data_IF_546434716377
#
_entry.id   IF_546434716377
#
_cell.length_a   1.000
_cell.length_b   1.000
_cell.length_c   1.000
_cell.angle_alpha   90.00
_cell.angle_beta   90.00
_cell.angle_gamma   90.00
#
_symmetry.space_group_name_H-M   'P 1'
#
loop_
_entity.id
_entity.type
_entity.pdbx_description
1 polymer ?
#
# COMPACT_ATOMS: atom_id res chain seq x y z
N UNK A 1 -38.18 -15.67 15.65
CA UNK A 1 -39.05 -14.70 14.48
C UNK A 1 -38.81 -13.55 15.22
N UNK A 2 -38.20 -12.36 15.30
CA UNK A 2 -37.93 -10.84 15.86
C UNK A 2 -37.26 -10.36 14.56
N UNK A 3 -38.21 -9.73 14.09
CA UNK A 3 -38.37 -8.57 13.10
C UNK A 3 -37.56 -7.44 13.42
N UNK A 4 -36.47 -6.69 13.31
CA UNK A 4 -35.45 -5.40 13.69
C UNK A 4 -36.47 -4.88 12.39
N UNK A 5 -36.80 -3.43 12.61
CA UNK A 5 -37.79 -2.35 12.00
C UNK A 5 -36.11 -1.28 11.99
N UNK A 6 -35.52 -1.18 10.70
CA UNK A 6 -34.18 0.01 10.31
C UNK A 6 -35.50 1.49 10.09
N UNK A 7 -35.26 2.25 10.65
CA UNK A 7 -35.69 3.64 11.09
C UNK A 7 -34.49 4.18 9.98
N UNK A 8 -34.76 4.90 8.45
CA UNK A 8 -34.08 5.87 7.46
C UNK A 8 -34.48 7.07 8.77
N UNK A 9 -33.16 8.08 8.82
CA UNK A 9 -33.30 8.87 9.18
C UNK A 9 -32.79 10.09 7.68
N UNK A 10 -33.48 11.09 7.52
CA UNK A 10 -33.30 11.83 6.77
C UNK A 10 -32.60 13.50 6.96
N UNK A 11 -31.81 13.32 6.64
CA UNK A 11 -30.89 14.67 7.49
C UNK A 11 -30.77 15.85 6.20
N UNK A 12 -31.77 16.50 6.15
CA UNK A 12 -31.68 17.82 4.80
C UNK A 12 -30.37 18.81 5.05
N UNK A 13 -29.66 19.09 3.79
CA UNK A 13 -28.57 20.09 3.44
C UNK A 13 -29.14 20.91 3.34
N UNK A 14 -28.53 22.33 4.20
CA UNK A 14 -28.68 23.64 4.00
C UNK A 14 -26.99 24.00 3.31
N UNK A 15 -26.85 24.46 1.98
CA UNK A 15 -25.84 25.29 1.58
C UNK A 15 -26.16 26.73 1.62
N UNK A 16 -25.08 27.01 2.35
CA UNK A 16 -24.55 28.75 1.83
C UNK A 16 -23.63 28.89 1.77
N UNK A 17 -23.59 29.51 0.27
CA UNK A 17 -22.53 30.10 -0.40
C UNK A 17 -22.07 31.52 0.21
N UNK A 18 -20.81 31.75 -0.06
CA UNK A 18 -20.26 33.34 0.44
C UNK A 18 -19.14 33.72 -0.43
N UNK A 19 -18.75 34.17 -1.64
CA UNK A 19 -18.30 34.72 -2.29
C UNK A 19 -17.62 36.22 -1.81
N UNK A 20 -16.65 36.39 -1.97
CA UNK A 20 -15.91 37.32 -1.66
C UNK A 20 -14.89 37.62 -2.32
N UNK A 21 -14.64 38.49 -3.85
CA UNK A 21 -13.71 38.88 -4.31
C UNK A 21 -12.91 40.41 -3.64
N UNK A 22 -12.50 40.03 -3.60
CA UNK A 22 -11.08 41.56 -3.12
C UNK A 22 -9.87 41.49 -4.10
N UNK A 23 -9.87 42.11 -5.19
CA UNK A 23 -8.62 43.10 -6.07
C UNK A 23 -8.13 44.09 -5.02
N UNK A 24 -7.12 44.27 -5.27
CA UNK A 24 -6.77 46.11 -5.98
C UNK A 24 -5.20 46.12 -5.80
N UNK A 25 -4.88 46.60 -7.03
CA UNK A 25 -3.37 46.54 -7.22
C UNK A 25 -2.94 47.91 -6.89
N UNK A 26 -1.58 48.09 -6.58
CA UNK A 26 -0.92 49.25 -6.78
C UNK A 26 0.72 49.24 -6.06
N UNK A 27 1.27 49.59 -7.08
CA UNK A 27 3.04 50.02 -7.44
C UNK A 27 4.23 50.42 -6.35
N UNK A 28 5.22 49.71 -6.91
CA UNK A 28 6.61 50.36 -7.49
C UNK A 28 7.02 51.21 -5.92
N UNK A 29 8.20 50.74 -5.87
CA UNK A 29 9.61 51.74 -5.67
C UNK A 29 10.55 51.03 -4.68
N UNK A 30 11.94 50.88 -5.13
CA UNK A 30 13.05 50.29 -4.23
C UNK A 30 13.65 52.33 -4.44
N UNK A 31 14.70 52.07 -3.57
CA UNK A 31 15.97 51.19 -3.73
C UNK A 31 16.85 51.33 -2.56
N UNK A 32 17.56 50.28 -2.80
CA UNK A 32 19.02 50.58 -1.91
C UNK A 32 19.32 50.29 -0.20
N UNK A 33 19.76 49.01 -0.06
CA UNK A 33 21.29 48.71 0.73
C UNK A 33 21.31 49.31 2.10
N UNK A 34 21.23 48.06 3.31
CA UNK A 34 22.90 48.43 3.59
C UNK A 34 22.77 47.18 4.27
N UNK A 35 24.21 45.87 4.78
CA UNK A 35 24.44 45.36 4.90
C UNK A 35 24.27 45.28 6.57
N UNK A 36 24.28 44.01 7.01
CA UNK A 36 24.71 43.84 8.63
C UNK A 36 24.72 42.59 8.43
N UNK A 37 25.98 41.94 8.66
CA UNK A 37 26.34 40.47 9.21
C UNK A 37 25.73 39.88 10.44
N UNK A 38 24.88 38.83 10.18
CA UNK A 38 24.95 37.93 11.47
C UNK A 38 24.56 36.64 10.59
N UNK A 39 25.52 35.73 11.54
CA UNK A 39 25.93 34.83 11.38
C UNK A 39 24.98 33.73 12.49
N UNK A 40 24.04 33.17 12.06
CA UNK A 40 23.45 32.04 13.01
C UNK A 40 23.81 30.54 11.61
N UNK A 41 24.18 30.44 13.00
CA UNK A 41 24.51 28.90 12.69
C UNK A 41 23.35 27.96 13.48
N UNK A 42 22.61 27.29 11.96
CA UNK A 42 21.76 26.62 12.21
C UNK A 42 22.44 25.27 11.96
N UNK A 43 23.15 24.40 13.43
CA UNK A 43 23.16 22.89 12.72
C UNK A 43 22.38 22.55 12.07
N UNK A 44 22.55 21.49 11.26
CA UNK A 44 22.52 19.95 11.08
C UNK A 44 21.55 19.63 12.29
N UNK A 45 20.39 19.08 10.92
CA UNK A 45 19.08 17.78 11.64
C UNK A 45 18.60 17.34 10.84
N UNK A 46 19.28 18.26 9.47
CA UNK A 46 18.17 17.08 7.98
C UNK A 46 18.89 16.02 7.69
N UNK A 47 19.91 15.49 8.18
CA UNK A 47 20.76 14.33 7.27
C UNK A 47 19.99 12.96 8.55
N UNK A 48 19.24 13.33 9.55
CA UNK A 48 19.08 12.06 10.26
C UNK A 48 17.73 11.41 9.59
N UNK A 49 16.61 12.60 9.33
CA UNK A 49 15.65 12.31 8.57
C UNK A 49 15.34 11.73 7.07
N UNK A 50 16.52 11.86 6.24
CA UNK A 50 16.45 11.65 5.09
C UNK A 50 17.14 10.12 5.14
N UNK A 51 17.90 9.74 6.13
CA UNK A 51 18.38 8.55 6.36
C UNK A 51 17.63 7.10 6.99
N UNK A 52 16.59 8.50 7.46
CA UNK A 52 15.38 7.22 7.91
C UNK A 52 14.70 6.63 7.47
N UNK A 53 14.14 8.10 6.31
CA UNK A 53 13.00 8.15 5.24
C UNK A 53 13.32 6.91 4.09
N UNK A 54 14.69 7.18 3.60
CA UNK A 54 15.68 6.14 2.95
C UNK A 54 15.46 4.64 3.33
N UNK A 55 15.86 4.20 4.57
CA UNK A 55 15.80 3.05 5.20
C UNK A 55 14.28 2.60 5.56
N UNK A 56 13.35 3.01 5.41
CA UNK A 56 11.82 3.01 5.69
C UNK A 56 11.42 2.32 4.29
N UNK A 57 11.59 3.39 3.18
CA UNK A 57 10.92 2.95 1.69
C UNK A 57 11.75 1.90 1.43
N UNK A 58 12.84 1.28 1.52
CA UNK A 58 13.83 0.01 1.13
C UNK A 58 12.97 -0.63 2.04
N UNK A 59 12.25 -0.81 2.89
CA UNK A 59 11.79 -2.12 3.98
C UNK A 59 10.79 -1.93 3.66
N UNK A 60 9.93 -1.44 3.19
CA UNK A 60 8.68 -1.14 2.20
C UNK A 60 9.06 -1.96 1.10
N UNK A 61 9.55 -1.71 0.50
CA UNK A 61 10.22 -2.07 -1.02
C UNK A 61 10.60 -3.67 -1.09
N UNK A 62 11.01 -4.01 0.04
CA UNK A 62 11.80 -5.28 0.07
C UNK A 62 10.44 -6.19 0.63
N UNK A 63 9.76 -5.71 1.04
CA UNK A 63 7.91 -6.59 1.55
C UNK A 63 7.20 -7.09 -0.09
N UNK A 64 7.20 -5.95 -0.55
CA UNK A 64 6.91 -5.70 -2.14
C UNK A 64 7.62 -7.03 -3.15
N UNK A 65 8.72 -6.77 -2.79
CA UNK A 65 9.48 -7.71 -3.55
C UNK A 65 9.56 -9.26 -3.19
N UNK A 66 9.32 -9.37 -2.06
CA UNK A 66 8.95 -10.81 -1.41
C UNK A 66 7.29 -10.98 -1.99
N UNK A 67 6.39 -10.43 -1.88
CA UNK A 67 5.12 -10.59 -1.94
C UNK A 67 5.09 -10.94 -3.94
N UNK A 68 5.95 -10.32 -4.40
CA UNK A 68 5.79 -10.25 -5.72
C UNK A 68 6.46 -11.72 -6.36
N UNK A 69 7.42 -11.88 -6.05
CA UNK A 69 7.93 -13.40 -5.69
C UNK A 69 7.82 -14.54 -5.69
N UNK A 70 6.68 -14.40 -4.72
CA UNK A 70 5.71 -15.31 -3.99
C UNK A 70 4.72 -15.40 -4.88
N UNK A 71 4.01 -14.56 -5.35
CA UNK A 71 2.73 -14.03 -6.50
C UNK A 71 3.40 -14.99 -7.68
N UNK A 72 4.46 -14.83 -7.91
CA UNK A 72 5.03 -15.50 -9.50
C UNK A 72 5.52 -17.09 -8.83
N UNK A 73 5.57 -17.42 -7.55
CA UNK A 73 5.51 -19.10 -7.38
C UNK A 73 3.98 -19.40 -7.52
N UNK A 74 3.42 -18.79 -7.20
CA UNK A 74 1.93 -19.11 -6.99
C UNK A 74 1.45 -19.19 -8.43
N UNK A 75 1.53 -18.71 -9.50
CA UNK A 75 1.37 -18.31 -11.29
C UNK A 75 2.22 -19.32 -11.69
N UNK A 76 3.39 -19.81 -11.25
CA UNK A 76 4.03 -21.23 -12.09
C UNK A 76 3.25 -22.48 -11.08
N UNK A 77 2.24 -22.44 -10.21
CA UNK A 77 2.25 -23.88 -9.54
C UNK A 77 3.46 -24.51 -8.55
N UNK A 78 4.21 -23.66 -8.15
CA UNK A 78 5.54 -24.13 -7.31
C UNK A 78 5.02 -23.92 -6.06
N UNK A 79 4.08 -25.34 -5.31
CA UNK A 79 3.50 -24.79 -3.94
C UNK A 79 5.32 -25.05 -2.89
N UNK A 80 6.22 -25.91 -3.18
CA UNK A 80 7.40 -25.47 -2.39
C UNK A 80 8.14 -24.04 -2.14
N UNK A 81 7.96 -23.87 -3.81
CA UNK A 81 8.62 -22.23 -3.58
C UNK A 81 7.73 -21.49 -2.89
N UNK A 82 6.56 -21.47 -3.32
CA UNK A 82 5.57 -20.62 -2.19
C UNK A 82 5.44 -20.64 -1.24
N UNK A 83 6.10 -21.92 -0.25
CA UNK A 83 6.32 -22.31 0.96
C UNK A 83 7.78 -21.32 1.67
N UNK A 84 8.91 -21.54 0.73
CA UNK A 84 9.95 -20.48 0.52
C UNK A 84 9.60 -19.11 1.68
N UNK A 85 8.82 -18.67 -0.04
CA UNK A 85 8.94 -16.96 -0.02
C UNK A 85 7.50 -16.58 1.13
N UNK A 86 6.65 -17.58 1.44
CA UNK A 86 5.82 -17.67 2.52
C UNK A 86 6.49 -17.03 3.78
N UNK A 87 7.61 -17.93 4.54
CA UNK A 87 8.39 -17.53 5.31
C UNK A 87 9.37 -16.22 5.17
N UNK A 88 9.47 -16.32 4.04
CA UNK A 88 10.74 -15.13 3.74
C UNK A 88 9.92 -13.63 4.26
N UNK A 89 8.25 -13.76 3.36
CA UNK A 89 7.51 -12.64 3.54
C UNK A 89 7.23 -12.24 4.98
N UNK A 90 7.02 -13.63 6.35
CA UNK A 90 6.97 -13.20 7.05
C UNK A 90 8.20 -12.49 8.10
N UNK A 91 8.93 -13.21 7.68
CA UNK A 91 10.52 -12.30 7.86
C UNK A 91 10.76 -10.56 7.69
N UNK A 92 10.41 -10.48 6.61
CA UNK A 92 10.41 -8.81 5.89
C UNK A 92 9.06 -8.42 6.78
N UNK A 93 7.92 -8.73 7.16
CA UNK A 93 6.92 -8.15 7.34
C UNK A 93 7.16 -7.78 9.00
N UNK A 94 7.76 -8.96 9.45
CA UNK A 94 7.78 -8.74 11.34
C UNK A 94 9.19 -7.65 11.25
N UNK A 95 10.10 -7.56 10.66
CA UNK A 95 10.78 -6.59 10.70
C UNK A 95 11.09 -5.29 10.09
N UNK A 96 9.66 -5.00 9.81
CA UNK A 96 9.06 -3.53 9.52
C UNK A 96 8.74 -2.84 10.63
N UNK A 97 8.96 -1.44 10.54
CA UNK A 97 9.17 -0.68 11.42
C UNK A 97 8.14 0.71 11.41
N UNK A 98 7.09 0.85 11.88
CA UNK A 98 6.38 1.51 11.77
C UNK A 98 6.67 3.23 12.53
N UNK A 99 7.85 3.45 13.60
CA UNK A 99 8.08 4.13 14.14
C UNK A 99 7.81 5.92 13.60
N UNK A 100 8.12 6.02 11.79
CA UNK A 100 8.26 7.15 11.59
C UNK A 100 6.95 7.68 10.96
N UNK A 101 6.23 6.86 10.96
CA UNK A 101 4.18 7.08 10.34
C UNK A 101 3.71 7.41 11.56
N UNK A 102 2.59 8.47 11.11
CA UNK A 102 1.37 8.98 11.82
C UNK A 102 0.87 8.28 13.40
N UNK A 103 -0.03 8.71 14.21
CA UNK A 103 -0.48 7.73 14.92
C UNK A 103 -1.61 6.89 14.45
N UNK A 104 -2.22 7.67 13.98
CA UNK A 104 -3.29 6.90 12.84
C UNK A 104 -2.50 5.35 11.79
N UNK A 105 -1.71 6.17 10.91
CA UNK A 105 -0.92 5.08 10.38
C UNK A 105 -0.44 3.85 10.92
N UNK A 106 0.25 4.48 12.27
CA UNK A 106 0.79 3.06 12.94
C UNK A 106 0.07 2.45 13.29
N UNK A 107 -1.08 2.70 13.40
CA UNK A 107 -2.46 1.80 14.21
C UNK A 107 -2.81 0.81 12.85
N UNK A 108 -3.56 2.07 12.01
CA UNK A 108 -3.49 0.57 10.75
C UNK A 108 -2.37 -0.27 10.02
N UNK A 109 -1.51 0.25 10.49
CA UNK A 109 0.05 -0.16 9.48
C UNK A 109 -0.02 -1.44 10.34
N UNK A 110 0.18 -1.60 11.89
CA UNK A 110 0.06 -2.65 12.75
C UNK A 110 -0.79 -3.84 12.39
N UNK A 111 -2.18 -3.42 12.34
CA UNK A 111 -3.43 -4.27 11.98
C UNK A 111 -3.04 -4.94 11.14
N UNK A 112 -2.64 -4.39 9.32
CA UNK A 112 -2.13 -4.96 8.35
C UNK A 112 -0.93 -5.80 8.10
N UNK A 113 -0.14 -5.41 9.33
CA UNK A 113 1.21 -6.08 9.06
C UNK A 113 0.89 -7.44 10.08
N UNK A 114 0.06 -7.53 11.32
CA UNK A 114 -0.55 -8.64 11.88
C UNK A 114 -1.68 -10.07 10.63
N UNK A 115 -2.01 -8.91 10.14
CA UNK A 115 -2.89 -10.04 9.28
C UNK A 115 -2.21 -10.17 8.45
N UNK A 116 -1.24 -9.78 7.49
CA UNK A 116 -0.65 -9.98 6.75
C UNK A 116 0.39 -11.36 7.13
N UNK A 117 0.79 -11.30 8.21
CA UNK A 117 1.93 -12.28 8.85
C UNK A 117 1.56 -13.54 8.86
N UNK A 118 0.43 -13.88 9.24
CA UNK A 118 -1.10 -14.46 9.38
C UNK A 118 -0.58 -15.29 8.23
N UNK A 119 -0.95 -14.81 7.30
CA UNK A 119 -1.39 -14.93 6.03
C UNK A 119 -0.37 -15.60 5.26
N UNK A 120 0.75 -14.98 5.32
CA UNK A 120 1.91 -15.50 4.75
C UNK A 120 2.46 -16.59 5.95
N UNK A 121 2.18 -16.85 6.88
CA UNK A 121 2.76 -18.26 7.88
C UNK A 121 1.73 -19.32 7.39
N UNK A 122 0.45 -18.89 7.21
CA UNK A 122 -0.57 -19.96 6.85
C UNK A 122 -0.38 -20.63 4.93
N UNK A 123 0.31 -19.63 4.23
CA UNK A 123 1.08 -20.09 2.99
C UNK A 123 2.61 -20.67 2.70
N UNK A 124 3.17 -20.69 4.24
CA UNK A 124 3.96 -21.51 4.11
C UNK A 124 4.41 -22.70 4.71
N UNK A 125 2.71 -23.29 4.97
CA UNK A 125 2.49 -24.36 5.83
C UNK A 125 1.55 -25.25 5.04
N UNK A 126 0.80 -24.96 4.10
CA UNK A 126 0.28 -25.21 3.45
C UNK A 126 0.07 -25.92 2.16
N UNK A 127 -1.09 -26.51 1.17
CA UNK A 127 -0.68 -27.28 -0.11
C UNK A 127 -1.46 -25.85 -1.17
N UNK A 128 -0.77 -25.87 -2.41
CA UNK A 128 -1.37 -25.18 -3.42
C UNK A 128 -2.63 -24.36 -3.08
N UNK A 129 -3.73 -24.88 -3.22
CA UNK A 129 -5.02 -24.25 -3.01
C UNK A 129 -5.12 -23.95 -1.98
N UNK A 130 -5.01 -23.84 -0.58
CA UNK A 130 -5.17 -23.14 0.56
C UNK A 130 -3.47 -22.02 0.49
N UNK A 131 -2.73 -22.55 0.09
CA UNK A 131 -1.88 -21.33 -0.08
C UNK A 131 -2.40 -20.20 -0.92
N UNK A 132 -3.36 -20.02 -2.47
CA UNK A 132 -3.98 -19.32 -2.73
C UNK A 132 -5.53 -18.63 -2.38
N UNK A 133 -6.18 -19.66 -1.56
CA UNK A 133 -6.89 -18.81 -0.56
C UNK A 133 -6.19 -18.01 0.20
N UNK A 134 -5.15 -17.89 1.52
CA UNK A 134 -4.61 -17.22 1.65
C UNK A 134 -4.21 -15.67 1.17
N UNK A 135 -3.25 -16.53 -0.07
CA UNK A 135 -2.65 -15.22 -0.81
C UNK A 135 -3.68 -14.08 -1.40
N UNK A 136 -5.22 -14.02 -1.59
CA UNK A 136 -6.02 -13.74 -1.65
C UNK A 136 -6.37 -12.86 -0.85
N UNK A 137 -6.21 -12.59 0.44
CA UNK A 137 -6.23 -11.79 1.80
C UNK A 137 -5.09 -10.73 1.61
N UNK A 138 -4.07 -11.88 1.97
CA UNK A 138 -2.55 -11.19 1.86
C UNK A 138 -2.28 -10.11 0.76
N UNK A 139 -2.88 -10.11 -0.58
CA UNK A 139 -3.11 -9.17 -1.77
C UNK A 139 -3.65 -8.23 -1.27
N UNK A 140 -4.58 -8.08 -0.37
CA UNK A 140 -5.52 -7.18 -0.09
C UNK A 140 -4.62 -6.20 0.87
N UNK A 141 -4.09 -7.00 1.86
CA UNK A 141 -3.23 -5.68 2.94
C UNK A 141 -2.16 -5.82 1.96
N UNK A 142 -1.54 -6.34 1.17
CA UNK A 142 -0.16 -5.55 0.86
C UNK A 142 -0.63 -4.28 -0.06
N UNK A 143 -1.93 -4.49 -0.48
CA UNK A 143 -2.28 -3.14 -1.39
C UNK A 143 -2.76 -2.38 -0.47
N UNK A 144 -3.50 -2.51 0.43
CA UNK A 144 -3.68 -1.54 1.82
C UNK A 144 -1.85 -0.79 2.40
N UNK A 145 -1.32 -2.02 2.70
CA UNK A 145 0.25 -1.08 2.49
C UNK A 145 0.44 -0.58 1.85
N UNK A 146 0.77 -0.54 0.81
CA UNK A 146 1.18 0.31 -0.49
C UNK A 146 0.52 1.53 -0.85
N UNK A 147 -0.43 1.70 -0.13
CA UNK A 147 -1.53 2.69 0.15
C UNK A 147 -0.99 4.17 1.03
N UNK A 148 -0.52 3.15 2.08
CA UNK A 148 -0.12 4.02 2.90
C UNK A 148 1.12 4.31 3.14
N UNK A 149 2.48 3.25 2.61
CA UNK A 149 3.85 3.33 2.05
C UNK A 149 4.17 3.91 0.78
N UNK A 150 3.22 4.55 0.04
CA UNK A 150 3.85 4.36 -1.25
C UNK A 150 4.29 3.60 -1.57
N UNK A 151 5.21 3.44 -3.03
CA UNK A 151 6.07 2.56 -3.96
C UNK A 151 6.59 3.69 -4.55
N UNK A 152 8.13 3.12 -5.27
CA UNK A 152 8.78 3.56 -6.00
C UNK A 152 8.89 3.17 -7.64
N UNK A 153 8.03 1.91 -7.57
CA UNK A 153 7.90 1.04 -9.27
C UNK A 153 6.44 1.50 -8.99
N UNK A 154 6.37 1.62 -10.35
CA UNK A 154 4.89 1.48 -11.16
C UNK A 154 3.95 0.61 -11.08
N UNK A 155 2.96 0.08 -9.98
CA UNK A 155 2.01 -1.53 -10.18
C UNK A 155 1.06 -1.41 -10.93
N UNK A 156 0.68 -2.17 -11.21
CA UNK A 156 -0.74 -2.56 -11.71
C UNK A 156 -1.68 -3.54 -10.63
N UNK A 157 -2.73 -3.24 -10.34
CA UNK A 157 -3.55 -3.96 -10.05
C UNK A 157 -4.48 -4.74 -10.86
N UNK A 158 -4.09 -5.93 -10.96
CA UNK A 158 -4.67 -6.48 -11.76
C UNK A 158 -6.41 -7.60 -11.53
N UNK A 159 -7.20 -7.84 -11.55
CA UNK A 159 -8.37 -8.57 -11.31
C UNK A 159 -8.54 -9.68 -11.92
N UNK A 160 -9.25 -10.38 -11.15
CA UNK A 160 -9.70 -12.23 -11.75
C UNK A 160 -11.48 -11.61 -11.10
N UNK A 161 -12.38 -11.89 -12.10
CA UNK A 161 -13.69 -11.67 -11.52
C UNK A 161 -14.05 -13.36 -11.71
N UNK A 162 -13.37 -14.62 -11.64
CA UNK A 162 -14.19 -15.84 -11.75
C UNK A 162 -13.22 -16.44 -10.42
N UNK A 163 -12.21 -15.91 -10.07
CA UNK A 163 -11.73 -16.63 -8.67
C UNK A 163 -12.79 -16.08 -7.14
N UNK A 164 -13.43 -16.31 -6.52
CA UNK A 164 -14.64 -16.47 -5.30
C UNK A 164 -15.11 -15.05 -5.54
N UNK A 165 -15.53 -14.72 -6.43
CA UNK A 165 -16.97 -13.74 -6.79
C UNK A 165 -15.43 -12.76 -7.33
N UNK A 166 -14.60 -12.55 -7.19
CA UNK A 166 -13.86 -11.02 -7.74
C UNK A 166 -12.52 -10.88 -7.04
N UNK A 167 -11.67 -11.18 -7.34
CA UNK A 167 -9.78 -10.98 -6.39
C UNK A 167 -9.28 -10.25 -7.48
N UNK A 168 -8.47 -9.23 -6.68
CA UNK A 168 -7.29 -8.58 -7.57
C UNK A 168 -5.85 -9.25 -6.31
N UNK A 169 -5.04 -8.74 -7.34
CA UNK A 169 -3.60 -8.75 -6.92
C UNK A 169 -2.73 -7.88 -7.70
N UNK A 170 -1.53 -7.21 -6.84
CA UNK A 170 -0.47 -6.65 -7.57
C UNK A 170 0.17 -6.91 -8.40
N UNK A 171 0.95 -6.31 -9.44
CA UNK A 171 2.09 -6.91 -10.21
C UNK A 171 2.64 -5.91 -10.86
N UNK A 172 4.28 -5.82 -10.71
CA UNK A 172 5.02 -5.36 -11.60
C UNK A 172 4.85 -5.13 -13.18
N UNK A 173 4.16 -6.24 -13.60
CA UNK A 173 3.82 -6.03 -14.96
C UNK A 173 2.19 -5.96 -15.47
N UNK A 174 2.08 -5.43 -16.84
CA UNK A 174 1.34 -5.01 -17.19
C UNK A 174 0.14 -6.14 -17.66
N UNK A 175 1.09 -7.47 -18.30
CA UNK A 175 0.41 -8.48 -18.52
C UNK A 175 0.41 -9.27 -17.86
N UNK A 176 -1.09 -9.83 -17.42
CA UNK A 176 -2.15 -10.61 -16.58
C UNK A 176 -1.42 -11.94 -16.67
N UNK A 177 -0.59 -12.46 -15.69
CA UNK A 177 -0.51 -13.71 -15.02
C UNK A 177 -1.42 -14.14 -13.53
N UNK A 178 -2.60 -15.10 -13.81
CA UNK A 178 -3.32 -15.04 -12.32
C UNK A 178 -2.63 -16.05 -11.67
N UNK A 179 -2.17 -15.71 -10.07
CA UNK A 179 -1.49 -16.30 -9.06
C UNK A 179 -2.68 -17.65 -8.90
N UNK A 180 -3.60 -17.35 -8.61
CA UNK A 180 -5.04 -17.68 -8.27
C UNK A 180 -5.59 -19.03 -8.97
N UNK A 181 -5.19 -19.15 -10.26
CA UNK A 181 -5.37 -20.16 -10.93
C UNK A 181 -4.03 -20.90 -11.58
N UNK A 182 -3.10 -20.47 -11.90
CA UNK A 182 -1.86 -20.58 -12.44
C UNK A 182 -1.78 -20.97 -13.55
N UNK A 183 -1.33 -22.33 -13.56
CA UNK A 183 -1.66 -22.69 -15.16
C UNK A 183 -3.00 -22.94 -15.92
N UNK A 184 -3.73 -23.26 -14.89
CA UNK A 184 -4.91 -23.68 -15.35
C UNK A 184 -6.20 -22.42 -15.88
N UNK A 185 -5.75 -21.59 -15.60
CA UNK A 185 -6.49 -20.17 -15.66
C UNK A 185 -5.54 -19.07 -16.13
N UNK A 186 -3.98 -19.01 -17.17
CA UNK A 186 -3.08 -17.87 -16.52
C UNK A 186 -3.36 -16.68 -16.96
N UNK A 187 -4.21 -16.67 -17.91
CA UNK A 187 -4.75 -15.17 -18.42
C UNK A 187 -5.92 -14.59 -18.10
N UNK A 188 -6.64 -15.13 -16.68
CA UNK A 188 -7.80 -14.81 -16.75
C UNK A 188 -7.71 -13.65 -15.26
N UNK A 189 -8.42 -12.38 -16.37
CA UNK A 189 -8.14 -11.43 -15.55
C UNK A 189 -7.76 -10.08 -16.36
N UNK A 190 -7.85 -8.97 -15.95
CA UNK A 190 -7.49 -7.53 -16.71
C UNK A 190 -6.54 -6.53 -15.70
N UNK A 191 -6.14 -5.97 -16.14
CA UNK A 191 -5.44 -4.54 -15.47
C UNK A 191 -6.72 -3.95 -14.95
N UNK A 192 -7.07 -3.46 -13.71
CA UNK A 192 -7.93 -2.90 -12.85
C UNK A 192 -7.55 -1.47 -12.96
N UNK A 193 -6.57 -1.07 -12.22
CA UNK A 193 -5.65 0.60 -12.24
C UNK A 193 -4.48 0.55 -12.06
N UNK A 194 -3.44 1.27 -12.48
CA UNK A 194 -1.97 1.55 -11.99
C UNK A 194 -1.80 2.37 -10.83
N UNK A 195 -0.73 2.10 -10.19
CA UNK A 195 -0.36 2.23 -8.78
C UNK A 195 0.82 3.44 -8.75
N UNK A 196 1.43 4.50 -8.71
CA UNK A 196 2.91 5.19 -8.63
C UNK A 196 2.88 5.55 -7.65
#
# INVERSE_FOLDING_TARGET
MKTVKRTIGKIALAATMVLTVSCKDGNKNEPAAHMSNEMHQETMDDKDDMAMSDNQDAKAEAILNDYFNLKDALVGDDNGKAKELGNKLVQSLKSFDVSNYSDNEKSELNDIIEDATEHAEHISESDIKHQREHFKILSKDVTDMVAITGTQAKLYEQFCPMYDGGTAWLSKEENVLNPYYGSQMLRCGKVQREIN
#
